data_IF_670202448747
#
_entry.id   IF_670202448747
#
_cell.length_a   1.000
_cell.length_b   1.000
_cell.length_c   1.000
_cell.angle_alpha   90.00
_cell.angle_beta   90.00
_cell.angle_gamma   90.00
#
_symmetry.space_group_name_H-M   'P 1'
#
loop_
_entity.id
_entity.type
_entity.pdbx_description
1 polymer ?
2 non-polymer ?
3 non-polymer ?
4 water ?
#
# COMPACT_ATOMS: atom_id res chain seq x y z
N UNK A 2 12.97 -28.81 18.09
CA UNK A 2 11.99 -28.00 18.90
C UNK A 2 11.51 -26.80 18.08
N UNK A 3 11.25 -26.98 16.79
CA UNK A 3 11.04 -25.83 15.85
C UNK A 3 9.70 -25.13 16.13
N UNK A 4 9.76 -23.79 16.19
CA UNK A 4 8.60 -22.86 16.20
C UNK A 4 7.73 -23.16 14.98
N UNK A 5 6.39 -23.29 15.11
CA UNK A 5 5.55 -23.43 13.92
C UNK A 5 5.60 -22.10 13.15
N UNK A 6 5.32 -22.17 11.86
CA UNK A 6 5.28 -20.95 11.03
C UNK A 6 3.99 -20.18 11.28
N UNK A 7 4.06 -18.85 11.36
CA UNK A 7 2.86 -18.08 11.59
C UNK A 7 1.86 -18.05 10.43
N UNK A 8 0.58 -17.95 10.78
CA UNK A 8 -0.54 -17.75 9.83
C UNK A 8 -0.92 -16.27 9.75
N UNK A 9 -0.54 -15.50 10.74
CA UNK A 9 -0.79 -14.03 10.80
C UNK A 9 0.40 -13.37 11.48
N UNK A 10 0.68 -12.16 11.03
CA UNK A 10 1.63 -11.25 11.69
C UNK A 10 1.00 -9.90 11.93
N UNK A 11 1.65 -9.10 12.74
CA UNK A 11 1.22 -7.70 12.87
C UNK A 11 2.34 -6.83 12.34
N UNK A 12 1.91 -5.77 11.69
CA UNK A 12 2.77 -4.80 10.99
C UNK A 12 2.43 -3.44 11.51
N UNK A 13 3.44 -2.71 11.93
CA UNK A 13 3.39 -1.30 12.28
C UNK A 13 3.83 -0.46 11.07
N UNK A 14 3.03 0.54 10.72
CA UNK A 14 3.39 1.55 9.74
C UNK A 14 3.44 2.89 10.47
N UNK A 15 4.53 3.62 10.27
CA UNK A 15 4.63 4.99 10.76
C UNK A 15 4.95 5.96 9.66
N UNK A 16 4.34 7.12 9.69
CA UNK A 16 4.72 8.21 8.75
C UNK A 16 4.91 9.47 9.57
N UNK A 17 6.05 10.12 9.36
CA UNK A 17 6.32 11.37 10.08
C UNK A 17 7.12 12.32 9.20
N UNK A 18 6.54 13.48 8.91
CA UNK A 18 7.30 14.60 8.34
C UNK A 18 7.95 15.33 9.51
N UNK A 19 9.26 15.20 9.59
CA UNK A 19 10.07 15.67 10.74
C UNK A 19 10.34 17.19 10.65
N UNK A 20 10.00 17.86 9.56
CA UNK A 20 10.21 19.31 9.52
C UNK A 20 11.66 19.71 9.62
N UNK A 21 12.55 18.87 9.15
CA UNK A 21 14.01 19.13 9.14
C UNK A 21 14.55 19.43 10.55
N UNK A 22 13.95 18.89 11.58
CA UNK A 22 14.39 19.08 12.97
C UNK A 22 14.69 17.72 13.56
N UNK A 23 15.70 17.61 14.43
CA UNK A 23 15.91 16.39 15.16
C UNK A 23 14.71 16.04 16.02
N UNK A 24 14.49 14.74 16.26
CA UNK A 24 13.40 14.30 17.11
C UNK A 24 13.71 14.61 18.56
N UNK A 25 12.67 14.56 19.40
CA UNK A 25 12.89 14.65 20.82
C UNK A 25 13.46 13.34 21.37
N UNK A 26 13.81 13.33 22.66
CA UNK A 26 14.51 12.22 23.32
C UNK A 26 13.65 10.95 23.34
N UNK A 27 12.33 11.10 23.44
CA UNK A 27 11.41 9.95 23.56
C UNK A 27 10.35 10.03 22.47
N UNK A 28 10.28 8.94 21.69
CA UNK A 28 9.29 8.82 20.61
C UNK A 28 8.55 7.50 20.75
N UNK A 29 8.61 6.87 21.92
CA UNK A 29 7.97 5.55 22.14
C UNK A 29 6.46 5.62 21.89
N UNK A 30 5.78 6.77 22.14
CA UNK A 30 4.31 6.84 21.98
C UNK A 30 3.92 6.50 20.53
N UNK A 31 4.79 6.81 19.59
CA UNK A 31 4.50 6.56 18.14
C UNK A 31 4.34 5.04 17.98
N UNK A 32 5.38 4.28 18.41
CA UNK A 32 5.45 2.81 18.19
C UNK A 32 4.46 2.06 19.07
N UNK A 33 3.90 2.73 20.08
CA UNK A 33 2.86 2.17 20.96
C UNK A 33 1.45 2.54 20.46
N UNK A 34 1.34 3.30 19.37
CA UNK A 34 -0.02 3.69 18.84
C UNK A 34 -0.81 4.37 19.96
N UNK A 35 -0.18 5.36 20.63
CA UNK A 35 -0.82 6.17 21.69
C UNK A 35 -1.00 7.62 21.22
N UNK A 36 -2.16 8.19 21.55
CA UNK A 36 -2.43 9.60 21.32
C UNK A 36 -3.90 9.77 20.95
N UNK A 37 -4.15 10.23 19.75
CA UNK A 37 -5.53 10.52 19.29
C UNK A 37 -5.88 9.54 18.18
N UNK A 38 -7.16 9.27 18.03
CA UNK A 38 -7.70 8.39 16.99
C UNK A 38 -7.98 7.00 17.52
N UNK A 39 -7.73 6.01 16.66
CA UNK A 39 -7.92 4.59 16.97
C UNK A 39 -6.59 4.13 17.56
N UNK A 40 -6.56 3.99 18.88
CA UNK A 40 -5.28 3.74 19.57
C UNK A 40 -5.25 2.30 20.08
N UNK A 41 -4.05 1.87 20.42
CA UNK A 41 -3.79 0.49 20.83
C UNK A 41 -3.99 0.36 22.35
N UNK A 42 -4.50 -0.79 22.74
CA UNK A 42 -4.77 -1.09 24.17
C UNK A 42 -3.48 -1.16 24.98
N UNK A 43 -3.51 -0.56 26.17
CA UNK A 43 -2.32 -0.53 27.06
C UNK A 43 -1.83 -1.96 27.36
N UNK A 44 -2.72 -2.93 27.34
CA UNK A 44 -2.39 -4.34 27.70
C UNK A 44 -1.48 -4.97 26.63
N UNK A 45 -1.31 -4.31 25.49
CA UNK A 45 -0.46 -4.85 24.38
C UNK A 45 0.91 -4.16 24.35
N UNK A 46 1.18 -3.24 25.27
CA UNK A 46 2.37 -2.38 25.13
C UNK A 46 3.64 -3.20 24.97
N UNK A 47 3.78 -4.33 25.66
CA UNK A 47 5.03 -5.09 25.66
C UNK A 47 5.10 -6.09 24.52
N UNK A 48 4.01 -6.24 23.78
CA UNK A 48 3.90 -7.25 22.69
C UNK A 48 4.49 -6.60 21.46
N UNK A 49 5.61 -7.11 20.94
CA UNK A 49 6.19 -6.51 19.75
C UNK A 49 5.33 -6.82 18.53
N UNK A 50 5.29 -5.84 17.63
CA UNK A 50 4.90 -6.13 16.24
C UNK A 50 5.97 -6.95 15.58
N UNK A 51 5.55 -7.75 14.60
CA UNK A 51 6.49 -8.60 13.84
C UNK A 51 7.40 -7.75 12.95
N UNK A 52 6.82 -6.72 12.33
CA UNK A 52 7.53 -5.84 11.38
C UNK A 52 7.17 -4.41 11.70
N UNK A 53 8.15 -3.52 11.73
CA UNK A 53 7.96 -2.06 11.88
C UNK A 53 8.48 -1.38 10.62
N UNK A 54 7.63 -0.63 9.97
CA UNK A 54 8.02 0.13 8.77
C UNK A 54 7.86 1.60 9.07
N UNK A 55 8.95 2.32 8.97
CA UNK A 55 9.00 3.74 9.40
C UNK A 55 9.34 4.62 8.20
N UNK A 56 8.38 5.46 7.81
CA UNK A 56 8.55 6.43 6.72
C UNK A 56 8.73 7.81 7.32
N UNK A 57 9.77 8.48 6.89
CA UNK A 57 9.99 9.90 7.24
C UNK A 57 10.13 10.76 6.01
N UNK A 58 9.73 12.00 6.20
CA UNK A 58 9.90 13.05 5.17
C UNK A 58 10.57 14.23 5.87
N UNK A 59 11.27 15.06 5.10
CA UNK A 59 12.03 16.18 5.67
C UNK A 59 12.86 15.66 6.85
N UNK A 60 13.48 14.50 6.66
CA UNK A 60 14.31 13.85 7.69
C UNK A 60 15.72 14.41 7.66
N UNK A 61 16.18 15.06 8.76
CA UNK A 61 17.49 15.68 8.77
C UNK A 61 18.63 14.76 9.23
N UNK A 62 18.30 13.56 9.67
CA UNK A 62 19.31 12.67 10.30
C UNK A 62 20.02 11.81 9.25
N UNK A 63 21.17 11.32 9.61
CA UNK A 63 21.81 10.27 8.80
C UNK A 63 21.04 8.97 9.03
N UNK A 64 21.20 8.02 8.10
CA UNK A 64 20.67 6.67 8.29
C UNK A 64 21.13 6.10 9.62
N UNK A 65 22.42 6.22 9.93
CA UNK A 65 22.98 5.64 11.14
C UNK A 65 22.29 6.25 12.37
N UNK A 66 22.14 7.58 12.39
CA UNK A 66 21.56 8.30 13.52
C UNK A 66 20.10 7.88 13.72
N UNK A 67 19.32 7.76 12.66
CA UNK A 67 17.91 7.41 12.81
C UNK A 67 17.76 5.96 13.19
N UNK A 68 18.57 5.06 12.64
CA UNK A 68 18.52 3.61 13.02
C UNK A 68 18.78 3.46 14.51
N UNK A 69 19.78 4.18 15.02
CA UNK A 69 20.11 4.06 16.44
C UNK A 69 18.88 4.44 17.26
N UNK A 70 18.21 5.53 16.90
CA UNK A 70 17.06 6.05 17.69
C UNK A 70 15.92 5.05 17.58
N UNK A 71 15.65 4.55 16.39
CA UNK A 71 14.56 3.57 16.21
C UNK A 71 14.83 2.28 16.98
N UNK A 72 16.01 1.67 16.83
CA UNK A 72 16.29 0.41 17.54
C UNK A 72 16.29 0.63 19.05
N UNK A 73 16.78 1.76 19.55
CA UNK A 73 16.77 2.02 21.01
C UNK A 73 15.31 2.11 21.47
N UNK A 74 14.46 2.80 20.72
CA UNK A 74 13.04 3.02 21.12
C UNK A 74 12.34 1.64 21.20
N UNK A 75 12.52 0.79 20.20
CA UNK A 75 11.85 -0.52 20.22
C UNK A 75 12.43 -1.38 21.33
N UNK A 76 13.74 -1.37 21.54
CA UNK A 76 14.33 -2.16 22.64
C UNK A 76 13.71 -1.74 23.99
N UNK A 77 13.56 -0.44 24.19
CA UNK A 77 13.00 0.05 25.47
C UNK A 77 11.55 -0.47 25.62
N UNK A 78 10.76 -0.45 24.56
CA UNK A 78 9.34 -0.88 24.60
C UNK A 78 9.26 -2.39 24.85
N UNK A 79 10.03 -3.16 24.10
CA UNK A 79 9.75 -4.61 23.86
C UNK A 79 10.82 -5.49 24.49
N UNK A 80 11.97 -4.93 24.83
CA UNK A 80 13.18 -5.66 25.32
C UNK A 80 13.69 -6.58 24.20
N UNK A 81 13.32 -6.31 22.95
CA UNK A 81 13.79 -7.09 21.78
C UNK A 81 14.70 -6.18 20.95
N UNK A 82 15.81 -6.72 20.51
CA UNK A 82 16.73 -6.06 19.58
C UNK A 82 16.27 -6.41 18.17
N UNK A 83 15.69 -5.45 17.49
CA UNK A 83 15.16 -5.69 16.13
C UNK A 83 16.29 -5.72 15.09
N UNK A 84 16.09 -6.49 14.03
CA UNK A 84 17.02 -6.60 12.90
C UNK A 84 16.59 -5.64 11.81
N UNK A 85 17.57 -5.00 11.20
CA UNK A 85 17.34 -4.12 10.04
C UNK A 85 17.11 -5.02 8.83
N UNK A 86 15.97 -4.87 8.18
CA UNK A 86 15.64 -5.59 6.91
C UNK A 86 16.13 -4.75 5.73
N UNK A 87 15.85 -3.46 5.77
CA UNK A 87 16.21 -2.54 4.69
C UNK A 87 16.11 -1.10 5.16
N UNK A 88 16.88 -0.25 4.54
CA UNK A 88 16.77 1.22 4.71
C UNK A 88 17.06 1.84 3.33
N UNK A 89 16.24 2.79 2.92
CA UNK A 89 16.48 3.49 1.64
C UNK A 89 16.06 4.94 1.77
N UNK A 90 16.91 5.83 1.29
CA UNK A 90 16.70 7.27 1.39
C UNK A 90 16.78 7.90 0.00
N UNK A 91 15.84 8.80 -0.31
CA UNK A 91 15.93 9.68 -1.50
C UNK A 91 15.85 11.07 -0.91
N UNK A 92 16.88 11.85 -1.07
CA UNK A 92 16.94 13.22 -0.51
C UNK A 92 16.66 13.17 0.99
N UNK A 93 15.53 13.67 1.44
CA UNK A 93 15.15 13.65 2.86
C UNK A 93 13.91 12.78 3.10
N UNK A 94 13.65 11.85 2.16
CA UNK A 94 12.52 10.88 2.21
C UNK A 94 13.14 9.51 2.52
N UNK A 95 12.69 8.88 3.58
CA UNK A 95 13.38 7.65 4.04
C UNK A 95 12.39 6.57 4.47
N UNK A 96 12.75 5.35 4.21
CA UNK A 96 12.01 4.18 4.72
C UNK A 96 12.99 3.24 5.44
N UNK A 97 12.58 2.82 6.64
CA UNK A 97 13.30 1.80 7.45
C UNK A 97 12.34 0.65 7.73
N UNK A 98 12.78 -0.56 7.47
CA UNK A 98 12.03 -1.79 7.83
C UNK A 98 12.85 -2.56 8.86
N UNK A 99 12.25 -2.77 10.01
CA UNK A 99 12.80 -3.58 11.10
C UNK A 99 11.93 -4.82 11.34
N UNK A 100 12.54 -5.93 11.71
CA UNK A 100 11.76 -7.14 12.03
C UNK A 100 12.30 -7.85 13.26
N UNK A 101 11.44 -8.63 13.88
CA UNK A 101 11.86 -9.46 15.02
C UNK A 101 12.99 -10.35 14.56
N UNK A 102 13.99 -10.65 15.41
CA UNK A 102 15.11 -11.49 14.98
C UNK A 102 14.65 -12.90 14.59
N UNK A 103 13.56 -13.41 15.17
CA UNK A 103 13.03 -14.77 14.80
C UNK A 103 12.61 -14.80 13.34
N UNK A 104 12.41 -13.67 12.68
CA UNK A 104 11.94 -13.62 11.27
C UNK A 104 13.07 -13.51 10.26
N UNK A 105 14.31 -13.44 10.72
CA UNK A 105 15.44 -13.15 9.79
C UNK A 105 15.45 -14.22 8.67
N UNK A 106 15.24 -15.49 8.99
CA UNK A 106 15.29 -16.60 8.00
C UNK A 106 13.96 -16.75 7.26
N UNK A 107 12.95 -15.97 7.61
CA UNK A 107 11.63 -15.97 6.89
C UNK A 107 11.58 -14.88 5.82
N UNK A 108 12.50 -13.94 5.89
CA UNK A 108 12.45 -12.75 5.01
C UNK A 108 13.52 -12.95 3.93
N UNK A 109 13.13 -12.77 2.68
CA UNK A 109 14.07 -12.90 1.54
C UNK A 109 13.63 -11.97 0.43
N UNK A 110 14.37 -11.95 -0.67
CA UNK A 110 14.00 -11.20 -1.90
C UNK A 110 13.73 -9.74 -1.56
N UNK A 111 14.66 -9.13 -0.85
CA UNK A 111 14.53 -7.73 -0.41
C UNK A 111 14.86 -6.85 -1.61
N UNK A 112 13.98 -5.91 -1.89
CA UNK A 112 14.20 -4.91 -2.97
C UNK A 112 13.90 -3.52 -2.42
N UNK A 113 14.66 -2.55 -2.92
CA UNK A 113 14.47 -1.13 -2.60
C UNK A 113 14.47 -0.34 -3.90
N UNK A 114 13.72 0.74 -3.93
CA UNK A 114 13.79 1.68 -5.07
C UNK A 114 13.26 3.05 -4.66
N UNK A 115 13.43 4.01 -5.56
CA UNK A 115 12.86 5.34 -5.37
C UNK A 115 12.37 5.84 -6.73
N UNK A 116 11.48 6.82 -6.66
CA UNK A 116 10.99 7.56 -7.83
C UNK A 116 11.08 9.04 -7.48
N UNK A 117 11.66 9.81 -8.39
CA UNK A 117 11.74 11.27 -8.32
C UNK A 117 10.58 11.81 -9.12
N UNK A 118 9.72 12.62 -8.52
CA UNK A 118 8.57 13.16 -9.28
C UNK A 118 8.88 14.54 -9.89
N UNK A 119 8.02 15.04 -10.79
CA UNK A 119 8.20 16.40 -11.32
C UNK A 119 9.24 16.49 -12.42
N UNK A 120 9.41 17.71 -12.96
CA UNK A 120 10.27 17.97 -14.16
C UNK A 120 10.90 19.33 -13.91
N UNK A 121 12.19 19.52 -14.19
CA UNK A 121 12.87 20.84 -14.08
C UNK A 121 12.68 21.37 -12.65
N UNK A 122 11.99 22.51 -12.45
CA UNK A 122 11.90 23.21 -11.15
C UNK A 122 11.11 22.41 -10.10
N UNK A 123 10.33 21.38 -10.50
CA UNK A 123 9.55 20.49 -9.58
C UNK A 123 10.27 19.15 -9.39
N UNK A 124 11.44 18.96 -10.03
CA UNK A 124 12.32 17.78 -9.79
C UNK A 124 13.40 18.21 -8.79
N UNK A 125 13.45 17.53 -7.64
CA UNK A 125 14.57 17.76 -6.69
C UNK A 125 14.26 17.68 -5.21
N UNK A 126 12.98 17.55 -4.77
CA UNK A 126 12.78 17.16 -3.34
C UNK A 126 11.60 16.19 -3.15
N UNK A 127 10.67 16.03 -4.06
CA UNK A 127 9.47 15.18 -3.85
C UNK A 127 9.64 13.85 -4.60
N UNK A 128 8.97 12.82 -4.09
CA UNK A 128 9.02 11.50 -4.67
C UNK A 128 8.70 10.46 -3.63
N UNK A 129 9.22 9.28 -3.86
CA UNK A 129 8.88 8.14 -3.02
C UNK A 129 10.07 7.19 -2.91
N UNK A 130 10.09 6.52 -1.76
CA UNK A 130 10.96 5.36 -1.57
C UNK A 130 10.10 4.13 -1.26
N UNK A 131 10.63 2.97 -1.57
CA UNK A 131 9.91 1.75 -1.22
C UNK A 131 10.79 0.57 -0.96
N UNK A 132 10.19 -0.41 -0.29
CA UNK A 132 10.83 -1.70 0.06
C UNK A 132 9.83 -2.80 -0.23
N UNK A 133 10.31 -3.91 -0.76
CA UNK A 133 9.52 -5.14 -0.80
C UNK A 133 10.35 -6.30 -0.35
N UNK A 134 9.64 -7.33 0.08
CA UNK A 134 10.30 -8.60 0.40
C UNK A 134 9.24 -9.68 0.46
N UNK A 135 9.72 -10.91 0.53
CA UNK A 135 8.88 -12.09 0.79
C UNK A 135 8.98 -12.39 2.29
N UNK A 136 7.88 -12.71 2.90
CA UNK A 136 7.81 -13.22 4.28
C UNK A 136 7.21 -14.60 4.14
N UNK A 137 8.02 -15.64 4.22
CA UNK A 137 7.60 -17.02 3.86
C UNK A 137 6.91 -16.96 2.47
N UNK A 138 5.66 -17.36 2.36
CA UNK A 138 4.98 -17.42 1.05
C UNK A 138 4.27 -16.13 0.68
N UNK A 139 4.44 -15.07 1.46
CA UNK A 139 3.63 -13.85 1.31
C UNK A 139 4.52 -12.71 0.83
N UNK A 140 4.09 -12.00 -0.23
CA UNK A 140 4.84 -10.83 -0.70
C UNK A 140 4.30 -9.56 -0.05
N UNK A 141 5.20 -8.72 0.42
CA UNK A 141 4.88 -7.47 1.14
C UNK A 141 5.60 -6.30 0.45
N UNK A 142 4.85 -5.26 0.18
CA UNK A 142 5.36 -4.01 -0.38
C UNK A 142 5.00 -2.80 0.46
N UNK A 143 5.93 -1.85 0.52
CA UNK A 143 5.81 -0.64 1.34
C UNK A 143 6.31 0.55 0.53
N UNK A 144 5.50 1.60 0.50
CA UNK A 144 5.83 2.85 -0.21
C UNK A 144 5.66 4.01 0.76
N UNK A 145 6.71 4.84 0.87
CA UNK A 145 6.66 6.12 1.57
C UNK A 145 6.81 7.23 0.53
N UNK A 146 5.76 8.01 0.33
CA UNK A 146 5.82 9.11 -0.65
C UNK A 146 5.63 10.47 0.03
N UNK A 147 6.36 11.44 -0.45
CA UNK A 147 6.23 12.86 -0.11
C UNK A 147 5.75 13.53 -1.40
N UNK A 148 4.44 13.81 -1.49
CA UNK A 148 3.83 14.35 -2.72
C UNK A 148 3.90 15.87 -2.68
N UNK A 149 3.57 16.45 -3.81
CA UNK A 149 3.59 17.90 -4.02
C UNK A 149 2.76 18.61 -2.93
N UNK A 150 3.24 19.74 -2.42
CA UNK A 150 2.55 20.54 -1.38
C UNK A 150 1.64 21.57 -2.01
N UNK A 151 0.74 22.10 -1.22
CA UNK A 151 -0.05 23.30 -1.54
C UNK A 151 -1.49 22.90 -1.80
N UNK A 152 -2.42 23.65 -1.23
CA UNK A 152 -3.85 23.35 -1.35
C UNK A 152 -4.29 23.31 -2.81
N UNK A 153 -3.68 24.09 -3.69
CA UNK A 153 -4.10 24.30 -5.09
C UNK A 153 -3.59 23.16 -5.99
N UNK A 154 -2.83 22.21 -5.47
CA UNK A 154 -2.09 21.26 -6.33
C UNK A 154 -2.56 19.81 -6.19
N UNK A 155 -3.83 19.58 -5.98
CA UNK A 155 -4.34 18.20 -5.83
C UNK A 155 -4.07 17.43 -7.13
N UNK A 156 -4.22 18.05 -8.31
CA UNK A 156 -4.03 17.32 -9.59
C UNK A 156 -2.58 16.87 -9.69
N UNK A 157 -1.64 17.72 -9.25
CA UNK A 157 -0.18 17.39 -9.24
C UNK A 157 0.04 16.19 -8.33
N UNK A 158 -0.56 16.19 -7.16
CA UNK A 158 -0.43 15.04 -6.26
C UNK A 158 -0.91 13.78 -6.97
N UNK A 159 -2.05 13.87 -7.63
CA UNK A 159 -2.60 12.64 -8.28
C UNK A 159 -1.60 12.15 -9.36
N UNK A 160 -1.04 13.10 -10.11
CA UNK A 160 0.01 12.77 -11.14
C UNK A 160 1.25 12.17 -10.48
N UNK A 161 1.62 12.67 -9.30
CA UNK A 161 2.79 12.12 -8.59
C UNK A 161 2.50 10.64 -8.26
N UNK A 162 1.29 10.36 -7.71
CA UNK A 162 0.83 9.02 -7.39
C UNK A 162 0.96 8.11 -8.61
N UNK A 163 0.52 8.59 -9.77
CA UNK A 163 0.55 7.71 -10.97
C UNK A 163 2.00 7.47 -11.40
N UNK A 164 2.87 8.46 -11.34
CA UNK A 164 4.31 8.21 -11.66
C UNK A 164 4.95 7.22 -10.68
N UNK A 165 4.69 7.36 -9.38
CA UNK A 165 5.32 6.46 -8.39
C UNK A 165 4.82 5.04 -8.67
N UNK A 166 3.52 4.85 -8.92
CA UNK A 166 3.05 3.45 -9.06
C UNK A 166 3.53 2.86 -10.39
N UNK A 167 3.73 3.69 -11.41
CA UNK A 167 4.26 3.19 -12.68
C UNK A 167 5.74 2.81 -12.58
N UNK A 168 6.52 3.63 -11.88
CA UNK A 168 7.99 3.57 -12.07
C UNK A 168 8.73 2.92 -10.90
N UNK A 169 8.10 2.74 -9.76
CA UNK A 169 8.76 2.10 -8.65
C UNK A 169 8.98 0.63 -8.97
N UNK A 170 10.23 0.20 -8.92
CA UNK A 170 10.64 -1.17 -9.31
C UNK A 170 10.80 -2.04 -8.07
N UNK A 171 9.72 -2.65 -7.63
CA UNK A 171 9.72 -3.53 -6.46
C UNK A 171 9.10 -4.85 -6.84
N UNK A 172 9.27 -5.85 -5.99
CA UNK A 172 8.62 -7.15 -6.18
C UNK A 172 9.27 -7.91 -7.32
N UNK A 173 8.53 -8.87 -7.81
CA UNK A 173 9.02 -9.92 -8.73
C UNK A 173 9.08 -9.34 -10.17
N UNK A 174 10.27 -9.10 -10.69
CA UNK A 174 10.44 -8.52 -12.05
C UNK A 174 9.87 -9.44 -13.13
N UNK A 175 9.61 -10.71 -12.83
CA UNK A 175 8.99 -11.61 -13.84
C UNK A 175 7.53 -11.23 -14.03
N UNK A 176 6.95 -10.44 -13.11
CA UNK A 176 5.56 -9.93 -13.25
C UNK A 176 5.55 -8.69 -14.16
N UNK A 177 6.03 -8.85 -15.39
CA UNK A 177 6.36 -7.68 -16.25
C UNK A 177 5.15 -6.82 -16.54
N UNK A 178 3.93 -7.36 -16.74
CA UNK A 178 2.78 -6.51 -17.02
C UNK A 178 2.25 -5.73 -15.83
N UNK A 179 2.74 -6.04 -14.64
CA UNK A 179 2.07 -5.59 -13.40
C UNK A 179 2.90 -4.51 -12.72
N UNK A 180 2.20 -3.46 -12.30
CA UNK A 180 2.82 -2.42 -11.47
C UNK A 180 2.72 -2.81 -9.99
N UNK A 181 3.27 -2.00 -9.12
CA UNK A 181 3.30 -2.34 -7.67
C UNK A 181 1.89 -2.55 -7.13
N UNK A 182 0.85 -2.02 -7.77
CA UNK A 182 -0.49 -2.19 -7.21
C UNK A 182 -0.99 -3.62 -7.42
N UNK A 183 -0.27 -4.48 -8.12
CA UNK A 183 -0.66 -5.89 -8.28
C UNK A 183 0.42 -6.86 -7.82
N UNK A 184 1.60 -6.39 -7.45
CA UNK A 184 2.71 -7.34 -7.24
C UNK A 184 2.73 -7.97 -5.84
N UNK A 185 1.95 -7.47 -4.87
CA UNK A 185 2.09 -7.87 -3.46
C UNK A 185 0.78 -8.43 -2.91
N UNK A 186 0.90 -9.45 -2.08
CA UNK A 186 -0.23 -9.92 -1.27
C UNK A 186 -0.78 -8.74 -0.46
N UNK A 187 0.11 -7.96 0.14
CA UNK A 187 -0.24 -6.75 0.92
C UNK A 187 0.68 -5.61 0.49
N UNK A 188 0.09 -4.49 0.12
CA UNK A 188 0.82 -3.26 -0.23
C UNK A 188 0.36 -2.17 0.73
N UNK A 189 1.29 -1.52 1.39
CA UNK A 189 1.03 -0.37 2.28
C UNK A 189 1.64 0.85 1.60
N UNK A 190 0.84 1.90 1.46
CA UNK A 190 1.32 3.17 0.88
C UNK A 190 0.97 4.27 1.86
N UNK A 191 1.99 4.98 2.27
CA UNK A 191 1.90 5.99 3.33
C UNK A 191 2.82 7.13 3.02
N UNK A 192 2.69 8.17 3.81
CA UNK A 192 3.57 9.32 3.65
C UNK A 192 2.92 10.64 3.96
N UNK A 193 3.69 11.68 3.67
CA UNK A 193 3.14 13.03 3.57
C UNK A 193 2.55 13.20 2.16
N UNK A 194 1.31 12.75 2.06
CA UNK A 194 0.58 12.77 0.76
C UNK A 194 0.11 14.20 0.45
N UNK A 195 0.07 15.06 1.45
CA UNK A 195 -0.06 16.51 1.28
C UNK A 195 -1.44 16.95 0.78
N UNK A 196 -2.44 16.04 0.77
CA UNK A 196 -3.83 16.48 0.48
C UNK A 196 -4.37 17.31 1.65
N UNK A 197 -5.15 18.34 1.30
CA UNK A 197 -5.59 19.37 2.23
C UNK A 197 -7.10 19.39 2.41
N UNK A 198 -7.50 20.04 3.49
CA UNK A 198 -8.96 20.31 3.72
C UNK A 198 -9.32 21.54 2.90
N UNK A 199 -10.17 21.32 1.89
CA UNK A 199 -10.45 22.36 0.88
C UNK A 199 -11.66 23.18 1.33
N UNK A 200 -11.39 24.15 2.14
CA UNK A 200 -12.37 25.11 2.65
C UNK A 200 -11.79 26.49 2.43
N UNK A 201 -12.61 27.55 2.39
CA UNK A 201 -12.05 28.87 2.17
C UNK A 201 -11.08 29.29 3.29
N UNK A 202 -10.09 30.11 2.95
CA UNK A 202 -9.03 30.48 3.91
C UNK A 202 -9.62 31.34 5.04
N UNK A 203 -10.69 32.09 4.76
CA UNK A 203 -11.35 32.92 5.79
C UNK A 203 -12.10 32.05 6.83
N UNK A 204 -12.22 30.75 6.58
CA UNK A 204 -12.80 29.81 7.55
C UNK A 204 -11.75 29.21 8.48
N UNK A 205 -10.52 29.69 8.49
CA UNK A 205 -9.44 29.07 9.30
C UNK A 205 -9.89 28.95 10.77
N UNK A 206 -10.34 30.04 11.34
CA UNK A 206 -10.65 30.03 12.79
C UNK A 206 -11.82 29.08 13.03
N UNK A 207 -12.76 29.01 12.11
CA UNK A 207 -13.93 28.09 12.24
C UNK A 207 -13.40 26.65 12.24
N UNK A 208 -12.45 26.37 11.37
CA UNK A 208 -11.84 25.02 11.31
C UNK A 208 -11.20 24.69 12.67
N UNK A 209 -10.46 25.63 13.19
CA UNK A 209 -9.75 25.43 14.46
C UNK A 209 -10.77 25.18 15.56
N UNK A 210 -11.89 25.89 15.60
CA UNK A 210 -12.99 25.67 16.59
C UNK A 210 -13.49 24.23 16.46
N UNK A 211 -13.76 23.78 15.22
CA UNK A 211 -14.25 22.41 15.02
C UNK A 211 -13.26 21.38 15.56
N UNK A 212 -11.97 21.62 15.33
CA UNK A 212 -10.93 20.69 15.83
C UNK A 212 -10.94 20.65 17.37
N UNK A 213 -11.04 21.78 18.01
CA UNK A 213 -11.09 21.86 19.50
C UNK A 213 -12.30 21.09 20.06
N UNK A 214 -13.40 21.05 19.33
CA UNK A 214 -14.65 20.35 19.70
C UNK A 214 -14.59 18.87 19.33
N UNK A 215 -13.50 18.46 18.70
CA UNK A 215 -13.34 17.09 18.15
C UNK A 215 -14.47 16.73 17.17
N UNK A 216 -14.88 17.69 16.37
CA UNK A 216 -15.97 17.55 15.38
C UNK A 216 -15.31 17.58 14.01
N UNK A 217 -14.95 16.41 13.51
CA UNK A 217 -14.16 16.30 12.25
C UNK A 217 -15.05 16.10 11.03
N UNK A 218 -16.35 15.81 11.17
CA UNK A 218 -17.14 15.40 9.99
C UNK A 218 -17.12 16.42 8.86
N UNK A 219 -17.40 17.70 9.15
CA UNK A 219 -17.49 18.73 8.10
C UNK A 219 -16.11 19.09 7.57
N UNK A 220 -15.06 18.73 8.29
CA UNK A 220 -13.69 18.86 7.75
C UNK A 220 -13.38 17.69 6.80
N UNK A 221 -13.61 16.44 7.25
CA UNK A 221 -13.29 15.26 6.40
C UNK A 221 -14.13 15.28 5.12
N UNK A 222 -15.35 15.85 5.14
CA UNK A 222 -16.16 15.93 3.91
C UNK A 222 -15.48 16.84 2.87
N UNK A 223 -14.46 17.63 3.27
CA UNK A 223 -13.69 18.49 2.34
C UNK A 223 -12.24 18.02 2.17
N UNK A 224 -11.88 16.90 2.75
CA UNK A 224 -10.50 16.37 2.62
C UNK A 224 -10.30 15.97 1.15
N UNK A 225 -9.24 16.47 0.55
CA UNK A 225 -9.03 16.26 -0.88
C UNK A 225 -8.73 14.78 -1.16
N UNK A 226 -8.06 14.06 -0.30
CA UNK A 226 -7.77 12.64 -0.61
C UNK A 226 -9.08 11.85 -0.56
N UNK A 227 -9.94 12.06 0.44
CA UNK A 227 -11.22 11.33 0.44
C UNK A 227 -12.05 11.70 -0.80
N UNK A 228 -12.10 12.97 -1.19
CA UNK A 228 -12.94 13.37 -2.32
C UNK A 228 -12.35 12.86 -3.62
N UNK A 229 -11.05 12.96 -3.83
CA UNK A 229 -10.43 12.47 -5.07
C UNK A 229 -10.55 10.95 -5.14
N UNK A 230 -10.43 10.22 -4.01
CA UNK A 230 -10.66 8.77 -4.06
C UNK A 230 -12.13 8.48 -4.42
N UNK A 231 -13.09 9.23 -3.87
CA UNK A 231 -14.51 8.96 -4.13
C UNK A 231 -14.77 9.13 -5.62
N UNK A 232 -14.11 10.10 -6.24
CA UNK A 232 -14.29 10.40 -7.67
C UNK A 232 -13.34 9.55 -8.53
N UNK A 233 -12.66 8.59 -7.92
CA UNK A 233 -11.81 7.63 -8.66
C UNK A 233 -10.70 8.37 -9.43
N UNK A 234 -10.10 9.39 -8.82
CA UNK A 234 -9.00 10.16 -9.46
C UNK A 234 -7.63 9.72 -8.96
N UNK A 235 -7.57 8.95 -7.86
CA UNK A 235 -6.28 8.56 -7.20
C UNK A 235 -6.58 7.42 -6.24
N UNK A 236 -5.55 6.60 -6.00
CA UNK A 236 -5.65 5.51 -5.04
C UNK A 236 -6.83 4.59 -5.30
N UNK A 237 -7.13 4.29 -6.55
CA UNK A 237 -8.23 3.37 -6.86
C UNK A 237 -7.91 1.98 -6.28
N UNK A 238 -8.86 1.39 -5.59
CA UNK A 238 -8.77 0.03 -5.03
C UNK A 238 -7.93 -0.02 -3.77
N UNK A 239 -7.57 1.13 -3.19
CA UNK A 239 -6.93 1.13 -1.86
C UNK A 239 -7.96 1.42 -0.77
N UNK A 240 -7.61 1.01 0.44
CA UNK A 240 -8.42 1.18 1.68
C UNK A 240 -7.72 2.18 2.58
N UNK A 241 -8.49 2.87 3.41
CA UNK A 241 -7.97 3.71 4.50
C UNK A 241 -8.93 3.55 5.66
N UNK A 242 -8.38 3.39 6.85
CA UNK A 242 -9.21 3.35 8.07
C UNK A 242 -9.86 4.74 8.25
N UNK A 243 -11.01 4.75 8.90
CA UNK A 243 -11.67 6.03 9.24
C UNK A 243 -10.77 6.89 10.10
N UNK A 244 -10.73 8.17 9.78
CA UNK A 244 -9.88 9.13 10.51
C UNK A 244 -10.68 9.67 11.70
N UNK A 245 -10.10 9.51 12.91
CA UNK A 245 -10.77 9.95 14.17
C UNK A 245 -9.81 10.77 15.04
N UNK A 246 -8.74 11.25 14.44
CA UNK A 246 -7.72 12.10 15.07
C UNK A 246 -7.73 13.46 14.41
N UNK A 247 -7.25 14.48 15.11
CA UNK A 247 -7.18 15.85 14.58
C UNK A 247 -6.21 15.93 13.41
N UNK A 248 -6.42 16.92 12.53
CA UNK A 248 -5.46 17.21 11.47
C UNK A 248 -4.04 17.24 12.03
N UNK A 249 -3.10 16.67 11.26
CA UNK A 249 -1.71 16.48 11.72
C UNK A 249 -0.76 17.58 11.29
N UNK A 250 -1.28 18.56 10.59
CA UNK A 250 -0.50 19.67 9.98
C UNK A 250 -1.44 20.88 9.98
N UNK A 251 -0.95 22.12 10.11
CA UNK A 251 0.39 22.57 10.40
C UNK A 251 0.42 23.17 11.80
N UNK A 252 1.27 22.59 12.67
CA UNK A 252 1.36 23.00 14.09
C UNK A 252 2.49 23.99 14.27
N UNK A 253 2.32 24.93 15.18
CA UNK A 253 3.48 25.60 15.81
C UNK A 253 4.35 24.53 16.46
N UNK A 254 5.66 24.58 16.28
CA UNK A 254 6.55 23.62 16.97
C UNK A 254 6.56 23.84 18.48
N UNK A 255 6.82 22.75 19.21
CA UNK A 255 7.11 22.67 20.69
C UNK A 255 5.82 22.72 21.53
N UNK A 256 4.67 22.81 20.87
CA UNK A 256 3.33 22.61 21.51
C UNK A 256 2.47 21.81 20.55
N UNK A 257 1.27 21.36 20.95
CA UNK A 257 0.21 20.99 19.95
C UNK A 257 -1.01 21.87 20.13
N UNK A 258 -0.84 22.96 20.85
CA UNK A 258 -1.96 23.84 21.26
C UNK A 258 -2.36 24.74 20.09
N UNK A 259 -1.51 24.82 19.06
CA UNK A 259 -1.69 25.85 18.04
C UNK A 259 -1.42 25.36 16.62
N UNK A 260 -2.39 25.60 15.78
CA UNK A 260 -2.25 25.48 14.32
C UNK A 260 -1.71 26.82 13.82
N UNK A 261 -0.70 26.73 12.97
CA UNK A 261 -0.05 27.84 12.26
C UNK A 261 -0.43 27.78 10.78
N UNK A 262 -1.46 28.55 10.43
CA UNK A 262 -2.07 28.43 9.10
C UNK A 262 -1.79 29.65 8.25
N UNK A 263 -1.43 30.78 8.83
CA UNK A 263 -1.44 32.07 8.10
C UNK A 263 -0.31 32.09 7.07
N UNK A 264 -0.49 32.90 6.04
CA UNK A 264 0.53 33.00 4.98
C UNK A 264 1.71 33.80 5.54
N UNK A 265 2.91 33.31 5.21
CA UNK A 265 4.18 33.91 5.67
C UNK A 265 5.19 33.85 4.50
N UNK A 266 6.27 34.64 4.56
CA UNK A 266 7.33 34.54 3.52
C UNK A 266 7.82 33.10 3.49
N UNK A 267 7.98 32.49 4.66
CA UNK A 267 8.51 31.12 4.79
C UNK A 267 7.58 30.09 4.12
N UNK A 268 6.31 30.40 3.89
CA UNK A 268 5.36 29.47 3.22
C UNK A 268 5.15 29.86 1.75
N UNK A 269 5.93 30.78 1.23
CA UNK A 269 5.65 31.23 -0.13
C UNK A 269 4.35 32.03 -0.18
N UNK A 270 3.98 32.67 0.94
CA UNK A 270 2.71 33.43 1.02
C UNK A 270 1.53 32.51 0.71
N UNK A 271 1.64 31.26 1.13
CA UNK A 271 0.52 30.28 1.09
C UNK A 271 -0.09 30.07 2.47
N UNK A 272 -1.39 29.92 2.51
CA UNK A 272 -2.12 29.42 3.68
C UNK A 272 -1.91 27.93 3.80
N UNK A 273 -1.78 27.46 5.03
CA UNK A 273 -1.78 26.02 5.35
C UNK A 273 -2.92 25.76 6.35
N UNK A 274 -4.15 25.71 5.87
CA UNK A 274 -5.28 25.36 6.76
C UNK A 274 -5.01 23.96 7.29
N UNK A 275 -5.46 23.70 8.54
CA UNK A 275 -5.30 22.40 9.15
C UNK A 275 -5.78 21.29 8.21
N UNK A 276 -4.92 20.29 8.04
CA UNK A 276 -5.11 19.21 7.08
C UNK A 276 -4.59 17.88 7.59
N UNK A 277 -5.16 16.83 7.01
CA UNK A 277 -4.67 15.47 7.20
C UNK A 277 -3.66 15.13 6.09
N UNK A 278 -2.49 15.73 6.18
CA UNK A 278 -1.40 15.50 5.19
C UNK A 278 -0.87 14.07 5.24
N UNK A 279 -0.88 13.47 6.43
CA UNK A 279 -0.02 12.32 6.78
C UNK A 279 -0.91 11.09 6.89
N UNK A 280 -0.73 10.10 6.01
CA UNK A 280 -1.81 9.10 5.79
C UNK A 280 -1.17 7.71 5.64
N UNK A 281 -1.96 6.70 5.86
CA UNK A 281 -1.62 5.29 5.64
C UNK A 281 -2.80 4.63 4.93
N UNK A 282 -2.53 4.11 3.72
CA UNK A 282 -3.50 3.34 2.93
C UNK A 282 -2.92 1.97 2.65
N UNK A 283 -3.77 1.04 2.25
CA UNK A 283 -3.29 -0.30 1.89
C UNK A 283 -4.15 -0.93 0.82
N UNK A 284 -3.59 -1.92 0.19
CA UNK A 284 -4.29 -2.74 -0.81
C UNK A 284 -3.77 -4.17 -0.66
N UNK A 285 -4.65 -5.10 -0.38
CA UNK A 285 -4.34 -6.53 -0.30
C UNK A 285 -5.09 -7.30 -1.38
N UNK A 286 -4.56 -8.44 -1.76
CA UNK A 286 -5.23 -9.34 -2.69
C UNK A 286 -6.58 -9.73 -2.13
N UNK A 287 -7.53 -10.02 -3.03
CA UNK A 287 -8.88 -10.42 -2.60
C UNK A 287 -8.89 -11.61 -1.64
N UNK A 288 -9.71 -11.47 -0.59
CA UNK A 288 -9.98 -12.51 0.42
C UNK A 288 -8.73 -12.90 1.18
N UNK A 289 -7.77 -12.01 1.29
CA UNK A 289 -6.66 -12.18 2.24
C UNK A 289 -7.04 -11.39 3.50
N UNK A 290 -6.82 -11.98 4.63
CA UNK A 290 -7.04 -11.31 5.92
C UNK A 290 -6.13 -10.10 6.05
N UNK A 291 -6.73 -8.95 6.29
CA UNK A 291 -6.01 -7.72 6.69
C UNK A 291 -6.99 -6.90 7.51
N UNK A 292 -6.61 -6.57 8.73
CA UNK A 292 -7.45 -5.78 9.66
C UNK A 292 -6.61 -4.66 10.23
N UNK A 293 -7.09 -3.43 10.11
CA UNK A 293 -6.44 -2.28 10.77
C UNK A 293 -6.82 -2.32 12.24
N UNK A 294 -5.80 -2.32 13.08
CA UNK A 294 -5.89 -2.42 14.56
C UNK A 294 -5.73 -1.03 15.21
N UNK A 295 -5.10 -0.08 14.53
CA UNK A 295 -4.89 1.29 15.06
C UNK A 295 -4.65 2.23 13.90
N UNK A 296 -5.08 3.48 14.06
CA UNK A 296 -4.82 4.54 13.08
C UNK A 296 -4.98 5.84 13.82
N UNK A 297 -3.89 6.54 14.08
CA UNK A 297 -3.96 7.75 14.90
C UNK A 297 -2.71 8.56 14.83
N UNK A 298 -2.67 9.57 15.66
CA UNK A 298 -1.54 10.49 15.69
C UNK A 298 -1.07 10.62 17.14
N UNK A 299 0.23 10.87 17.27
CA UNK A 299 0.76 11.12 18.63
C UNK A 299 0.44 12.56 19.05
N UNK A 300 0.44 12.79 20.37
CA UNK A 300 0.13 14.07 21.00
C UNK A 300 1.39 14.68 21.65
N UNK A 301 2.46 13.90 21.85
CA UNK A 301 3.58 14.31 22.72
C UNK A 301 4.91 14.46 21.99
N UNK A 302 4.87 14.42 20.67
CA UNK A 302 6.05 14.58 19.79
C UNK A 302 5.85 15.86 18.99
N UNK A 303 6.60 16.88 19.36
CA UNK A 303 6.24 18.28 18.99
C UNK A 303 7.39 19.01 18.32
N UNK A 304 8.43 18.30 17.88
CA UNK A 304 9.60 18.96 17.25
C UNK A 304 9.29 19.43 15.83
N UNK A 305 8.31 18.83 15.17
CA UNK A 305 7.98 19.16 13.78
C UNK A 305 6.69 20.01 13.74
N UNK A 306 6.42 20.57 12.58
CA UNK A 306 5.10 21.15 12.30
C UNK A 306 4.08 20.08 11.89
N UNK A 307 4.47 18.83 11.80
CA UNK A 307 3.54 17.71 11.66
C UNK A 307 3.62 16.83 12.89
N UNK A 308 2.51 16.17 13.22
CA UNK A 308 2.49 15.07 14.19
C UNK A 308 2.70 13.75 13.48
N UNK A 309 3.51 12.85 14.09
CA UNK A 309 3.59 11.48 13.60
C UNK A 309 2.21 10.80 13.54
N UNK A 310 2.09 9.92 12.53
CA UNK A 310 0.91 9.06 12.35
C UNK A 310 1.34 7.61 12.44
N UNK A 311 0.52 6.81 13.10
CA UNK A 311 0.71 5.37 13.23
C UNK A 311 -0.49 4.65 12.65
N UNK A 312 -0.23 3.48 12.13
CA UNK A 312 -1.26 2.50 11.79
C UNK A 312 -0.69 1.13 12.08
N UNK A 313 -1.53 0.20 12.52
CA UNK A 313 -1.07 -1.19 12.71
C UNK A 313 -2.08 -2.13 12.07
N UNK A 314 -1.60 -3.28 11.66
CA UNK A 314 -2.42 -4.25 10.90
C UNK A 314 -2.13 -5.66 11.37
N UNK A 315 -3.18 -6.47 11.39
CA UNK A 315 -3.05 -7.94 11.42
C UNK A 315 -3.14 -8.39 9.95
N UNK A 316 -2.16 -9.11 9.47
CA UNK A 316 -2.08 -9.47 8.04
C UNK A 316 -1.92 -11.00 7.93
N UNK A 317 -2.72 -11.66 7.09
CA UNK A 317 -2.56 -13.08 6.83
C UNK A 317 -1.26 -13.33 6.09
N UNK A 318 -0.59 -14.42 6.43
CA UNK A 318 0.63 -14.88 5.75
C UNK A 318 0.48 -16.38 5.56
N UNK A 319 1.24 -16.90 4.60
CA UNK A 319 1.27 -18.33 4.26
C UNK A 319 2.71 -18.86 4.37
N UNK A 320 2.80 -20.17 4.43
CA UNK A 320 4.11 -20.87 4.59
C UNK A 320 4.69 -21.11 3.21
N UNK A 321 6.00 -21.42 3.21
CA UNK A 321 6.81 -21.82 2.03
C UNK A 321 6.53 -23.31 1.84
N UNK A 322 5.43 -23.61 1.15
CA UNK A 322 4.92 -25.00 0.98
C UNK A 322 5.90 -25.80 0.11
N UNK A 323 6.15 -27.03 0.58
CA UNK A 323 6.95 -28.10 -0.07
C UNK A 323 6.07 -29.37 -0.08
N UNK A 324 5.83 -29.91 -1.27
CA UNK A 324 5.20 -31.24 -1.49
C UNK A 324 6.24 -32.26 -2.02
N UNK A 325 5.83 -33.52 -2.09
CA UNK A 325 6.61 -34.59 -2.79
C UNK A 325 6.83 -34.19 -4.26
N UNK A 326 5.89 -33.45 -4.87
CA UNK A 326 5.92 -32.98 -6.29
C UNK A 326 6.53 -31.56 -6.33
N UNK A 327 5.72 -30.50 -6.51
CA UNK A 327 6.25 -29.12 -6.60
C UNK A 327 6.73 -28.62 -5.24
N UNK A 328 7.61 -27.58 -5.13
CA UNK A 328 8.32 -26.99 -6.28
C UNK A 328 9.24 -27.87 -7.14
N UNK A 329 9.29 -27.56 -8.45
CA UNK A 329 10.21 -28.20 -9.39
C UNK A 329 9.55 -29.22 -10.27
N UNK A 330 8.22 -29.35 -10.14
CA UNK A 330 7.34 -30.14 -11.03
C UNK A 330 5.92 -29.68 -10.77
N UNK A 331 4.94 -30.18 -11.54
CA UNK A 331 3.48 -29.96 -11.35
C UNK A 331 2.96 -31.01 -10.36
N UNK A 332 1.81 -30.74 -9.73
CA UNK A 332 1.04 -31.74 -8.96
C UNK A 332 -0.17 -32.11 -9.83
N UNK A 333 -0.09 -33.20 -10.59
CA UNK A 333 -1.03 -33.53 -11.69
C UNK A 333 -2.48 -33.59 -11.17
N UNK A 334 -2.69 -33.71 -9.85
CA UNK A 334 -4.05 -33.70 -9.25
C UNK A 334 -4.69 -32.32 -9.48
N UNK A 335 -3.90 -31.24 -9.42
CA UNK A 335 -4.44 -29.87 -9.40
C UNK A 335 -4.74 -29.33 -10.79
N UNK A 336 -5.84 -28.60 -10.95
CA UNK A 336 -6.05 -27.87 -12.22
C UNK A 336 -6.93 -26.64 -11.97
N UNK A 337 -6.73 -25.61 -12.77
CA UNK A 337 -7.59 -24.39 -12.73
C UNK A 337 -8.18 -24.19 -14.12
N UNK A 338 -9.51 -24.17 -14.23
CA UNK A 338 -10.18 -24.02 -15.53
C UNK A 338 -11.03 -22.77 -15.51
N UNK A 339 -11.08 -22.05 -16.62
CA UNK A 339 -11.93 -20.84 -16.83
C UNK A 339 -13.01 -21.12 -17.88
N UNK A 340 -14.24 -20.76 -17.56
CA UNK A 340 -15.40 -21.05 -18.43
C UNK A 340 -16.05 -19.71 -18.73
N UNK A 341 -16.54 -19.49 -19.96
CA UNK A 341 -17.50 -18.41 -20.28
C UNK A 341 -16.83 -17.08 -19.84
N UNK A 342 -15.54 -16.91 -20.10
CA UNK A 342 -14.85 -15.66 -19.66
C UNK A 342 -14.86 -14.61 -20.76
N UNK A 343 -14.97 -13.38 -20.32
CA UNK A 343 -14.82 -12.24 -21.23
C UNK A 343 -14.27 -11.02 -20.50
N UNK A 344 -13.51 -10.26 -21.28
CA UNK A 344 -13.00 -8.96 -20.85
C UNK A 344 -13.88 -7.89 -21.48
N UNK A 345 -14.15 -6.84 -20.72
CA UNK A 345 -14.83 -5.64 -21.23
C UNK A 345 -13.81 -4.52 -21.13
N UNK A 346 -13.49 -3.87 -22.24
CA UNK A 346 -12.42 -2.85 -22.22
C UNK A 346 -12.93 -1.50 -22.69
N UNK A 347 -12.41 -0.44 -22.09
CA UNK A 347 -12.77 0.96 -22.39
C UNK A 347 -12.04 1.47 -23.66
N UNK A 348 -11.10 0.74 -24.21
CA UNK A 348 -10.31 1.13 -25.40
C UNK A 348 -11.16 1.36 -26.66
N UNK A 349 -10.67 2.26 -27.49
CA UNK A 349 -11.14 2.53 -28.88
C UNK A 349 -10.35 1.66 -29.87
N UNK A 350 -9.29 0.98 -29.42
CA UNK A 350 -8.46 0.06 -30.24
C UNK A 350 -9.33 -1.07 -30.83
N UNK A 351 -8.96 -1.62 -31.98
CA UNK A 351 -9.57 -2.87 -32.54
C UNK A 351 -8.51 -3.96 -32.81
N UNK A 352 -7.31 -3.89 -32.21
CA UNK A 352 -6.35 -5.04 -32.17
C UNK A 352 -7.05 -6.25 -31.56
N UNK A 353 -6.57 -7.45 -31.90
CA UNK A 353 -6.89 -8.67 -31.15
C UNK A 353 -6.17 -8.59 -29.80
N UNK A 354 -6.68 -9.33 -28.83
CA UNK A 354 -6.10 -9.41 -27.48
C UNK A 354 -5.90 -10.86 -27.07
N UNK A 355 -4.90 -11.07 -26.22
CA UNK A 355 -4.68 -12.34 -25.51
C UNK A 355 -4.50 -12.09 -24.02
N UNK A 356 -4.57 -13.17 -23.24
CA UNK A 356 -4.36 -13.06 -21.78
C UNK A 356 -3.00 -13.66 -21.40
N UNK A 357 -2.49 -13.17 -20.29
CA UNK A 357 -1.42 -13.85 -19.53
C UNK A 357 -1.90 -14.08 -18.12
N UNK A 358 -1.68 -15.30 -17.65
CA UNK A 358 -1.98 -15.73 -16.27
C UNK A 358 -0.65 -15.84 -15.53
N UNK A 359 -0.48 -15.05 -14.45
CA UNK A 359 0.77 -15.09 -13.65
C UNK A 359 0.41 -15.51 -12.23
N UNK A 360 1.17 -16.42 -11.67
CA UNK A 360 0.99 -16.82 -10.29
C UNK A 360 2.21 -17.59 -9.81
N UNK A 361 2.57 -17.38 -8.57
CA UNK A 361 3.55 -18.21 -7.82
C UNK A 361 3.13 -19.70 -7.77
N UNK A 362 1.85 -20.01 -7.99
CA UNK A 362 1.44 -21.44 -7.99
C UNK A 362 1.69 -22.09 -9.36
N UNK A 363 2.21 -21.35 -10.34
CA UNK A 363 2.53 -21.89 -11.68
C UNK A 363 4.05 -21.93 -11.87
N UNK A 364 4.58 -22.83 -12.69
CA UNK A 364 6.05 -22.86 -12.93
C UNK A 364 6.49 -21.57 -13.65
N UNK A 365 5.67 -21.12 -14.59
CA UNK A 365 5.86 -19.85 -15.32
C UNK A 365 4.50 -19.40 -15.85
N UNK A 366 4.46 -18.15 -16.26
CA UNK A 366 3.19 -17.56 -16.71
C UNK A 366 2.70 -18.24 -17.99
N UNK A 367 1.39 -18.21 -18.17
CA UNK A 367 0.71 -18.88 -19.30
C UNK A 367 0.01 -17.86 -20.20
N UNK A 368 0.25 -17.99 -21.48
CA UNK A 368 -0.31 -17.14 -22.55
C UNK A 368 -1.48 -17.86 -23.19
N UNK A 369 -2.64 -17.19 -23.28
CA UNK A 369 -3.87 -17.72 -23.96
C UNK A 369 -3.76 -17.47 -25.46
N UNK A 370 -4.68 -18.11 -26.18
CA UNK A 370 -5.00 -17.76 -27.59
C UNK A 370 -5.66 -16.38 -27.58
N UNK A 371 -5.79 -15.79 -28.74
CA UNK A 371 -6.53 -14.51 -28.88
C UNK A 371 -8.02 -14.77 -28.63
N UNK A 372 -8.67 -13.79 -28.02
CA UNK A 372 -10.13 -13.75 -27.88
C UNK A 372 -10.81 -13.32 -29.16
N UNK A 373 -12.13 -13.34 -29.12
CA UNK A 373 -13.05 -12.94 -30.20
C UNK A 373 -13.67 -11.61 -29.81
N UNK A 374 -13.32 -10.57 -30.56
CA UNK A 374 -13.83 -9.21 -30.33
C UNK A 374 -15.30 -9.16 -30.77
N UNK A 375 -16.14 -8.64 -29.91
CA UNK A 375 -17.48 -8.16 -30.31
C UNK A 375 -17.58 -6.72 -29.83
N UNK A 376 -18.51 -5.98 -30.40
CA UNK A 376 -18.92 -4.66 -29.88
C UNK A 376 -20.06 -4.86 -28.89
N UNK A 377 -20.00 -4.18 -27.74
CA UNK A 377 -21.10 -4.08 -26.76
C UNK A 377 -22.07 -2.96 -27.12
N UNK A 378 -23.34 -3.13 -26.76
CA UNK A 378 -24.45 -2.21 -27.09
C UNK A 378 -24.06 -0.76 -26.80
N UNK A 379 -23.41 -0.52 -25.65
CA UNK A 379 -23.09 0.86 -25.14
C UNK A 379 -21.68 1.27 -25.64
N UNK A 380 -21.25 0.82 -26.83
CA UNK A 380 -20.00 1.24 -27.49
C UNK A 380 -18.83 0.29 -27.26
N UNK A 381 -18.77 -0.35 -26.08
CA UNK A 381 -17.54 -0.97 -25.45
C UNK A 381 -16.90 -2.05 -26.34
N UNK A 382 -15.67 -2.42 -26.01
CA UNK A 382 -15.09 -3.64 -26.61
C UNK A 382 -15.29 -4.80 -25.65
N UNK A 383 -15.91 -5.86 -26.14
CA UNK A 383 -16.04 -7.15 -25.42
C UNK A 383 -15.13 -8.15 -26.11
N UNK A 384 -14.22 -8.71 -25.32
CA UNK A 384 -13.31 -9.77 -25.79
C UNK A 384 -13.75 -11.09 -25.15
N UNK A 385 -14.30 -11.97 -25.97
CA UNK A 385 -14.84 -13.28 -25.56
C UNK A 385 -13.72 -14.32 -25.62
N UNK A 386 -13.54 -15.11 -24.58
CA UNK A 386 -12.59 -16.25 -24.61
C UNK A 386 -13.32 -17.59 -24.63
N UNK A 387 -14.65 -17.59 -24.55
CA UNK A 387 -15.49 -18.78 -24.28
C UNK A 387 -14.84 -19.83 -23.36
N UNK A 388 -14.62 -21.04 -23.91
CA UNK A 388 -14.07 -22.24 -23.24
C UNK A 388 -12.67 -22.48 -23.79
N UNK A 389 -12.09 -21.47 -24.47
CA UNK A 389 -10.83 -21.53 -25.23
C UNK A 389 -9.61 -21.37 -24.29
N UNK A 390 -9.77 -20.86 -23.06
CA UNK A 390 -8.61 -20.51 -22.20
C UNK A 390 -7.87 -21.77 -21.79
N UNK A 391 -6.53 -21.71 -21.60
CA UNK A 391 -5.76 -22.87 -21.13
C UNK A 391 -6.20 -23.34 -19.74
N UNK A 392 -6.03 -24.63 -19.53
CA UNK A 392 -6.12 -25.30 -18.21
C UNK A 392 -4.78 -25.05 -17.52
N UNK A 393 -4.79 -24.39 -16.35
CA UNK A 393 -3.54 -24.06 -15.62
C UNK A 393 -3.17 -25.22 -14.71
N UNK A 394 -1.87 -25.53 -14.65
CA UNK A 394 -1.35 -26.69 -13.91
C UNK A 394 -0.52 -26.18 -12.75
N UNK A 395 -1.12 -26.08 -11.54
CA UNK A 395 -0.38 -25.62 -10.37
C UNK A 395 0.67 -26.65 -9.97
N UNK A 396 1.69 -26.18 -9.26
CA UNK A 396 2.92 -26.94 -8.87
C UNK A 396 2.61 -27.84 -7.66
N UNK A 397 1.55 -27.49 -6.93
CA UNK A 397 1.09 -28.14 -5.69
C UNK A 397 -0.44 -28.20 -5.77
N UNK A 398 -1.05 -29.34 -5.43
CA UNK A 398 -2.51 -29.59 -5.56
C UNK A 398 -3.21 -29.55 -4.20
N UNK A 399 -2.43 -29.53 -3.11
CA UNK A 399 -2.95 -29.58 -1.72
C UNK A 399 -3.89 -28.39 -1.58
N UNK A 400 -5.16 -28.59 -1.19
CA UNK A 400 -6.11 -27.46 -1.09
C UNK A 400 -5.71 -26.43 -0.03
N UNK A 401 -4.98 -26.86 1.01
CA UNK A 401 -4.45 -25.95 2.05
C UNK A 401 -3.49 -24.93 1.43
N UNK A 402 -2.85 -25.30 0.33
CA UNK A 402 -1.95 -24.36 -0.39
C UNK A 402 -2.80 -23.63 -1.44
N UNK A 403 -3.53 -24.39 -2.26
CA UNK A 403 -4.00 -23.84 -3.55
C UNK A 403 -5.14 -22.85 -3.30
N UNK A 404 -5.99 -23.08 -2.27
CA UNK A 404 -7.09 -22.13 -1.97
C UNK A 404 -6.55 -20.80 -1.43
N UNK A 405 -5.28 -20.73 -1.05
CA UNK A 405 -4.70 -19.46 -0.59
C UNK A 405 -4.02 -18.68 -1.70
N UNK A 406 -4.04 -19.16 -2.92
CA UNK A 406 -3.28 -18.53 -4.01
C UNK A 406 -4.16 -17.56 -4.79
N UNK A 407 -3.52 -16.83 -5.70
CA UNK A 407 -4.14 -15.81 -6.54
C UNK A 407 -3.58 -15.88 -7.94
N UNK A 408 -4.42 -15.60 -8.93
CA UNK A 408 -4.02 -15.54 -10.35
C UNK A 408 -4.08 -14.08 -10.78
N UNK A 409 -2.94 -13.53 -11.17
CA UNK A 409 -2.91 -12.20 -11.82
C UNK A 409 -3.24 -12.41 -13.29
N UNK A 410 -4.01 -11.51 -13.85
CA UNK A 410 -4.43 -11.56 -15.28
C UNK A 410 -4.04 -10.24 -15.92
N UNK A 411 -3.35 -10.33 -17.05
CA UNK A 411 -3.12 -9.19 -17.96
C UNK A 411 -3.73 -9.49 -19.32
N UNK A 412 -4.41 -8.49 -19.84
CA UNK A 412 -4.94 -8.57 -21.23
C UNK A 412 -4.07 -7.68 -22.10
N UNK A 413 -3.43 -8.32 -23.08
CA UNK A 413 -2.42 -7.68 -23.95
C UNK A 413 -2.86 -7.63 -25.41
N UNK A 414 -2.46 -6.56 -26.08
CA UNK A 414 -2.61 -6.37 -27.51
C UNK A 414 -1.72 -7.36 -28.25
N UNK A 415 -2.29 -8.09 -29.21
CA UNK A 415 -1.49 -8.93 -30.12
C UNK A 415 -0.52 -8.07 -30.94
N UNK A 416 -0.88 -6.83 -31.25
CA UNK A 416 -0.14 -5.94 -32.19
C UNK A 416 1.11 -5.40 -31.47
N UNK A 417 1.00 -5.07 -30.20
CA UNK A 417 2.05 -4.29 -29.47
C UNK A 417 2.60 -5.04 -28.28
N UNK A 418 1.95 -6.12 -27.85
CA UNK A 418 2.28 -6.89 -26.62
C UNK A 418 2.28 -5.97 -25.37
N UNK A 419 1.57 -4.86 -25.39
CA UNK A 419 1.39 -3.95 -24.24
C UNK A 419 0.13 -4.38 -23.51
N UNK A 420 0.17 -4.35 -22.19
CA UNK A 420 -1.01 -4.62 -21.34
C UNK A 420 -2.00 -3.47 -21.44
N UNK A 421 -3.25 -3.79 -21.70
CA UNK A 421 -4.36 -2.83 -21.65
C UNK A 421 -5.08 -2.90 -20.30
N UNK A 422 -4.82 -3.91 -19.48
CA UNK A 422 -5.52 -4.08 -18.20
C UNK A 422 -4.93 -5.20 -17.38
N UNK A 423 -4.90 -4.98 -16.09
CA UNK A 423 -4.36 -5.94 -15.10
C UNK A 423 -5.38 -6.09 -13.96
N UNK A 424 -5.54 -7.33 -13.51
CA UNK A 424 -6.36 -7.63 -12.32
C UNK A 424 -5.96 -8.92 -11.65
N UNK A 425 -6.73 -9.30 -10.64
CA UNK A 425 -6.35 -10.41 -9.75
C UNK A 425 -7.61 -11.17 -9.36
N UNK A 426 -7.51 -12.49 -9.39
CA UNK A 426 -8.57 -13.45 -8.98
C UNK A 426 -8.09 -14.30 -7.80
N UNK A 427 -8.87 -14.34 -6.72
CA UNK A 427 -8.57 -15.25 -5.61
C UNK A 427 -9.03 -16.68 -5.89
N UNK A 428 -8.21 -17.65 -5.49
CA UNK A 428 -8.60 -19.09 -5.53
C UNK A 428 -9.24 -19.51 -4.19
N UNK A 429 -9.63 -18.56 -3.34
CA UNK A 429 -10.30 -18.87 -2.04
C UNK A 429 -11.77 -19.09 -2.31
N UNK A 430 -12.09 -20.20 -2.94
CA UNK A 430 -13.43 -20.45 -3.52
C UNK A 430 -14.34 -21.05 -2.44
N UNK A 431 -15.63 -20.92 -2.64
CA UNK A 431 -16.69 -21.55 -1.80
C UNK A 431 -16.76 -23.05 -2.00
N UNK A 432 -16.24 -23.55 -3.11
CA UNK A 432 -16.33 -24.96 -3.50
C UNK A 432 -15.20 -25.30 -4.48
N UNK A 433 -14.83 -26.58 -4.53
CA UNK A 433 -13.93 -27.13 -5.59
C UNK A 433 -14.77 -28.00 -6.54
N UNK A 434 -14.27 -28.27 -7.75
CA UNK A 434 -14.93 -29.16 -8.74
C UNK A 434 -16.31 -28.58 -9.06
N UNK A 435 -16.49 -27.27 -8.90
CA UNK A 435 -17.77 -26.57 -9.06
C UNK A 435 -17.56 -25.33 -9.90
N UNK A 436 -18.36 -25.06 -10.93
CA UNK A 436 -18.25 -23.79 -11.68
C UNK A 436 -18.74 -22.67 -10.76
N UNK A 437 -17.93 -21.64 -10.58
CA UNK A 437 -18.25 -20.49 -9.69
C UNK A 437 -17.93 -19.19 -10.39
N UNK A 438 -18.72 -18.14 -10.17
CA UNK A 438 -18.41 -16.85 -10.76
C UNK A 438 -17.08 -16.25 -10.28
N UNK A 439 -16.35 -15.64 -11.21
CA UNK A 439 -15.13 -14.85 -10.87
C UNK A 439 -15.25 -13.48 -11.51
N UNK A 440 -14.55 -12.51 -10.94
CA UNK A 440 -14.60 -11.09 -11.36
C UNK A 440 -13.38 -10.39 -10.83
N UNK A 441 -12.81 -9.53 -11.66
CA UNK A 441 -11.85 -8.48 -11.25
C UNK A 441 -12.07 -7.26 -12.12
N UNK A 442 -11.95 -6.07 -11.53
CA UNK A 442 -11.75 -4.90 -12.36
C UNK A 442 -10.36 -5.03 -13.03
N UNK A 443 -10.17 -4.31 -14.11
CA UNK A 443 -8.89 -4.19 -14.83
C UNK A 443 -8.44 -2.75 -14.76
N UNK A 444 -7.17 -2.58 -14.48
CA UNK A 444 -6.52 -1.25 -14.44
C UNK A 444 -5.28 -1.27 -15.33
N UNK A 445 -4.88 -0.08 -15.73
CA UNK A 445 -3.57 0.10 -16.37
C UNK A 445 -3.03 1.42 -15.88
N UNK A 446 -1.77 1.45 -15.45
CA UNK A 446 -1.21 2.63 -14.78
C UNK A 446 -2.12 3.04 -13.59
N UNK A 447 -2.77 2.08 -12.97
CA UNK A 447 -3.58 2.31 -11.77
C UNK A 447 -4.95 2.91 -12.03
N UNK A 448 -5.31 3.12 -13.31
CA UNK A 448 -6.63 3.68 -13.67
C UNK A 448 -7.50 2.61 -14.30
N UNK A 449 -8.81 2.74 -14.06
CA UNK A 449 -9.72 1.66 -14.51
C UNK A 449 -9.76 1.63 -16.05
N UNK A 450 -9.59 0.46 -16.63
CA UNK A 450 -9.62 0.26 -18.13
C UNK A 450 -10.63 -0.78 -18.54
N UNK A 451 -11.28 -1.42 -17.59
CA UNK A 451 -12.22 -2.48 -17.96
C UNK A 451 -12.49 -3.45 -16.84
N UNK A 452 -12.96 -4.63 -17.20
CA UNK A 452 -13.35 -5.71 -16.27
C UNK A 452 -13.08 -7.06 -16.89
N UNK A 453 -12.87 -8.08 -16.06
CA UNK A 453 -12.77 -9.47 -16.52
C UNK A 453 -13.74 -10.27 -15.68
N UNK A 454 -14.57 -11.06 -16.31
CA UNK A 454 -15.48 -11.94 -15.51
C UNK A 454 -15.70 -13.24 -16.25
N UNK A 455 -16.21 -14.23 -15.52
CA UNK A 455 -16.53 -15.54 -16.08
C UNK A 455 -16.74 -16.49 -14.96
N UNK A 456 -16.33 -17.74 -15.16
CA UNK A 456 -16.48 -18.76 -14.15
C UNK A 456 -15.14 -19.48 -14.05
N UNK A 457 -14.93 -20.05 -12.90
CA UNK A 457 -13.72 -20.84 -12.58
C UNK A 457 -14.19 -22.20 -12.10
N UNK A 458 -13.34 -23.19 -12.27
CA UNK A 458 -13.51 -24.55 -11.70
C UNK A 458 -12.12 -24.98 -11.22
N UNK A 459 -11.96 -25.17 -9.92
CA UNK A 459 -10.67 -25.55 -9.30
C UNK A 459 -10.70 -27.01 -8.86
N UNK A 460 -9.76 -27.80 -9.33
CA UNK A 460 -9.48 -29.17 -8.88
C UNK A 460 -8.32 -29.12 -7.87
N UNK A 461 -8.55 -29.57 -6.64
CA UNK A 461 -7.44 -29.83 -5.69
C UNK A 461 -7.29 -31.35 -5.50
N UNK A 462 -6.31 -31.76 -4.70
CA UNK A 462 -6.06 -33.20 -4.37
C UNK A 462 -7.16 -33.75 -3.45
N UNK A 463 -8.07 -32.93 -2.91
CA UNK A 463 -9.17 -33.44 -2.05
C UNK A 463 -10.50 -33.43 -2.82
#
# INVERSE_FOLDING_TARGET
SMEQPEPDMITIFIGTWNMGNAPPPKKITSWFLSKGQGKTRDDSADYIPHDIYVIGTQEDPLSEKEWLEILKHSLQEITSVTFKTVAIHTLWNIRIVVLAKPEHENRISHICTDNVKTGIANTLGNKGAVGVSFMFNGTSLGFVNSHLTSGSEKKLRRNQNYMNILRFLALGDKKLSPFNITHRFTHLFWFGDLNYRVDLPTWEAETIIQKIKQQQYADLLSHDQLLTERREQKVFLHFEEEEITFAPTYRFERLTRDKYAYTKQKATGMKYNLPSWCDRVLWKSYPLVHVVCQSYGSTSDIMTSDHSPVFATFEAGVTSQFVSKNGPGTVDSQGQIEFLRCYATLKTKSQTKFYLEFHSSCLESFVKSQEGENEEGSEGELVVKFGETLPKLKPIISDPEYLLDQHILISIKSSDSDESYGEGCIALRLEATETQLPIYTPLTHHGELTGHFQGEIKLQTSQ
#
